data_IF_290814075261
#
_entry.id   IF_290814075261
#
_cell.length_a   1.000
_cell.length_b   1.000
_cell.length_c   1.000
_cell.angle_alpha   90.00
_cell.angle_beta   90.00
_cell.angle_gamma   90.00
#
_symmetry.space_group_name_H-M   'P 1'
#
loop_
_entity.id
_entity.type
_entity.pdbx_description
1 polymer ?
#
# COMPACT_ATOMS: atom_id res chain seq x y z
N UNK A 1 -22.49 -0.89 11.42
CA UNK A 1 -21.45 -0.14 10.41
C UNK A 1 -21.64 -1.16 8.99
N UNK A 2 -21.36 -0.60 7.92
CA UNK A 2 -21.65 -1.08 6.99
C UNK A 2 -21.01 -2.33 6.53
N UNK A 3 -19.38 -2.35 7.10
CA UNK A 3 -18.91 -3.25 6.80
C UNK A 3 -18.99 -3.83 8.28
N UNK A 4 -18.80 -5.50 8.12
CA UNK A 4 -18.85 -6.25 9.37
C UNK A 4 -17.54 -6.68 9.51
N UNK A 5 -16.44 -6.18 8.95
CA UNK A 5 -15.17 -6.54 8.61
C UNK A 5 -14.72 -5.72 10.24
N UNK A 6 -13.78 -6.21 10.76
CA UNK A 6 -12.88 -5.73 12.10
C UNK A 6 -12.29 -4.21 11.05
N UNK A 7 -12.36 -2.96 11.61
CA UNK A 7 -11.89 -1.69 11.31
C UNK A 7 -11.36 -1.27 12.10
N UNK A 8 -10.16 -1.32 11.65
CA UNK A 8 -8.73 -0.38 12.38
C UNK A 8 -8.74 1.25 12.10
N UNK A 9 -7.71 1.84 12.08
CA UNK A 9 -6.97 3.20 11.49
C UNK A 9 -5.23 3.03 11.39
N UNK A 10 -5.53 3.21 10.09
CA UNK A 10 -3.72 3.79 9.60
C UNK A 10 -3.41 4.97 10.51
N UNK A 11 -1.99 5.37 11.45
CA UNK A 11 -1.93 6.39 12.08
C UNK A 11 -0.40 6.08 12.10
N UNK A 12 0.51 7.48 12.04
CA UNK A 12 1.24 7.72 12.38
C UNK A 12 2.29 6.95 13.98
N UNK A 13 3.07 6.94 14.04
CA UNK A 13 3.71 7.02 15.52
C UNK A 13 3.91 7.79 16.63
N UNK A 14 2.81 8.35 16.71
CA UNK A 14 2.62 9.77 17.54
C UNK A 14 1.12 9.29 18.47
N UNK A 15 1.83 9.84 20.03
CA UNK A 15 0.64 9.78 20.92
C UNK A 15 -0.39 10.60 20.61
N UNK A 16 -0.26 11.57 20.22
CA UNK A 16 -1.40 12.30 19.48
C UNK A 16 -2.22 11.52 18.66
N UNK A 17 -1.95 10.56 17.36
CA UNK A 17 -2.61 10.02 16.74
C UNK A 17 -3.06 9.13 16.97
N UNK A 18 -2.63 8.24 18.40
CA UNK A 18 -3.05 7.32 18.94
C UNK A 18 -4.36 7.86 19.43
N UNK A 19 -4.36 9.03 20.87
CA UNK A 19 -5.26 9.16 21.29
C UNK A 19 -6.57 9.87 20.84
N UNK A 20 -6.33 10.32 19.30
CA UNK A 20 -7.47 10.92 17.90
C UNK A 20 -7.87 9.24 17.73
N UNK A 21 -7.45 8.48 17.50
CA UNK A 21 -8.35 7.08 17.01
C UNK A 21 -8.93 6.48 18.11
N UNK A 22 -8.68 6.77 19.11
CA UNK A 22 -9.34 6.14 20.65
C UNK A 22 -10.46 7.02 20.88
N UNK A 23 -10.27 8.15 20.59
CA UNK A 23 -11.84 9.12 20.45
C UNK A 23 -12.42 8.66 19.84
N UNK A 24 -12.54 7.99 18.49
CA UNK A 24 -13.16 7.77 17.36
C UNK A 24 -13.51 6.69 17.61
N UNK A 25 -12.99 5.94 18.75
CA UNK A 25 -13.50 4.88 19.08
C UNK A 25 -13.00 3.18 17.72
N UNK A 26 -11.60 3.84 17.57
CA UNK A 26 -10.75 2.99 16.77
C UNK A 26 -9.59 2.51 17.21
N UNK A 27 -9.93 1.09 17.95
CA UNK A 27 -8.90 1.06 18.84
C UNK A 27 -7.97 0.13 18.14
N UNK A 28 -8.26 -0.49 17.35
CA UNK A 28 -7.31 -1.15 16.20
C UNK A 28 -6.49 -0.33 15.69
N UNK A 29 -5.42 -0.42 15.43
CA UNK A 29 -4.44 0.53 14.27
C UNK A 29 -3.54 -0.22 13.66
N UNK A 30 -3.20 0.49 12.62
CA UNK A 30 -1.56 0.25 12.08
C UNK A 30 -0.85 1.32 11.78
N UNK A 31 0.33 1.19 12.22
CA UNK A 31 1.16 2.27 12.71
C UNK A 31 2.05 1.90 11.11
N UNK A 32 2.12 3.39 10.90
CA UNK A 32 2.96 3.83 10.29
C UNK A 32 4.62 4.14 10.95
N UNK A 33 5.64 2.99 10.36
CA UNK A 33 7.15 3.44 11.13
C UNK A 33 7.52 4.42 10.57
N UNK A 34 8.63 5.47 11.47
CA UNK A 34 9.40 6.47 10.81
C UNK A 34 10.70 6.19 10.45
N UNK A 35 11.49 6.17 9.71
CA UNK A 35 12.76 6.18 9.06
C UNK A 35 13.43 6.04 10.26
N UNK A 36 13.63 6.78 11.93
CA UNK A 36 14.32 7.30 13.10
C UNK A 36 14.14 5.77 14.14
N UNK A 37 14.98 5.13 14.45
CA UNK A 37 14.90 3.67 14.95
C UNK A 37 14.33 3.87 16.66
N UNK A 38 13.55 2.86 16.94
CA UNK A 38 12.87 3.30 18.44
C UNK A 38 13.01 2.04 19.05
N UNK A 39 14.15 2.04 20.46
CA UNK A 39 13.93 0.67 20.98
C UNK A 39 12.82 0.20 21.10
N UNK A 40 12.99 -1.33 21.34
CA UNK A 40 11.56 -2.30 21.95
C UNK A 40 10.89 -1.54 22.78
N UNK A 41 11.80 -1.81 23.84
CA UNK A 41 10.65 -0.57 25.38
C UNK A 41 9.97 0.52 25.03
N UNK A 42 10.84 1.75 24.32
CA UNK A 42 10.34 2.80 24.15
C UNK A 42 8.95 2.49 23.29
N UNK A 43 8.78 1.66 22.49
CA UNK A 43 8.18 1.27 21.57
C UNK A 43 6.50 0.59 22.35
N UNK A 44 6.69 -0.30 23.30
CA UNK A 44 5.78 -1.24 24.36
C UNK A 44 5.34 0.09 25.22
N UNK A 45 6.13 1.18 26.07
CA UNK A 45 5.80 1.84 26.38
C UNK A 45 4.77 2.82 25.87
N UNK A 46 5.17 3.20 24.77
CA UNK A 46 4.05 3.96 23.97
C UNK A 46 2.49 3.66 23.22
N UNK A 47 3.17 2.18 22.92
CA UNK A 47 1.41 1.57 22.72
C UNK A 47 1.18 1.06 24.19
N UNK A 48 1.89 0.48 25.10
CA UNK A 48 0.62 -0.02 26.74
C UNK A 48 0.15 1.23 27.22
N UNK A 49 0.55 2.77 26.82
CA UNK A 49 0.03 3.98 27.39
C UNK A 49 -1.06 4.87 26.26
N UNK A 50 -1.05 4.00 25.22
CA UNK A 50 -2.34 4.47 24.05
C UNK A 50 -3.70 3.68 24.07
N UNK A 51 -4.03 2.74 24.94
CA UNK A 51 -5.23 1.50 24.84
C UNK A 51 -5.34 1.51 23.25
N UNK A 52 -4.79 1.82 22.89
CA UNK A 52 -4.68 0.65 21.19
C UNK A 52 -3.91 -0.29 20.77
N UNK A 53 -4.34 -0.76 19.70
CA UNK A 53 -4.15 -2.03 19.41
C UNK A 53 -3.34 -2.22 18.48
N UNK A 54 -2.03 -2.62 18.16
CA UNK A 54 -1.47 -2.93 16.87
C UNK A 54 -1.83 -4.36 16.33
N UNK A 55 -2.48 -3.89 15.16
CA UNK A 55 -2.68 -5.39 14.06
C UNK A 55 -2.04 -5.40 12.83
N UNK A 56 -1.24 -4.33 12.99
CA UNK A 56 0.31 -4.39 11.50
C UNK A 56 0.95 -2.96 12.17
N UNK A 57 2.18 -2.94 11.29
CA UNK A 57 3.29 -1.94 10.95
C UNK A 57 3.25 -1.86 9.76
N UNK A 58 3.15 -0.83 9.23
CA UNK A 58 3.92 -0.29 7.83
C UNK A 58 5.49 -0.21 7.81
N UNK A 59 6.29 -0.34 7.00
CA UNK A 59 7.56 -0.12 7.15
C UNK A 59 8.02 1.23 6.76
N UNK A 60 8.91 1.63 7.44
CA UNK A 60 9.37 2.81 6.85
C UNK A 60 9.92 2.94 5.43
N UNK A 61 9.89 4.05 4.76
CA UNK A 61 10.31 3.97 3.35
C UNK A 61 12.32 4.03 2.99
N UNK A 62 12.53 4.02 3.85
CA UNK A 62 14.29 3.44 3.61
C UNK A 62 13.99 1.68 3.68
N UNK A 63 13.16 1.29 4.07
CA UNK A 63 13.02 -0.70 4.38
C UNK A 63 12.16 -0.71 3.00
N UNK A 64 11.76 -0.04 2.11
CA UNK A 64 11.23 -0.46 0.80
C UNK A 64 12.25 -1.77 -0.26
N UNK A 65 11.10 -2.42 -0.85
CA UNK A 65 11.50 -3.54 -1.42
C UNK A 65 12.07 -3.11 -3.05
N UNK A 66 13.38 -3.80 -2.93
CA UNK A 66 14.40 -2.60 -3.83
C UNK A 66 15.69 -1.82 -2.93
N UNK A 67 15.17 -1.23 -2.22
CA UNK A 67 16.18 -0.89 -1.65
C UNK A 67 17.13 -1.67 -0.86
N UNK A 68 18.61 -1.41 -0.47
CA UNK A 68 19.25 -2.37 0.43
C UNK A 68 19.64 -2.10 1.75
N UNK A 69 18.17 -2.21 2.24
CA UNK A 69 18.10 -2.58 4.02
C UNK A 69 18.98 -3.87 4.17
N UNK A 70 20.02 -4.52 5.68
CA UNK A 70 20.85 -5.22 5.46
C UNK A 70 19.80 -6.16 6.43
N UNK A 71 20.10 -7.45 6.23
CA UNK A 71 19.39 -8.42 7.37
C UNK A 71 19.37 -7.99 8.11
N UNK A 72 20.56 -7.65 8.91
CA UNK A 72 20.59 -6.46 10.42
C UNK A 72 19.77 -6.06 10.57
N UNK A 73 19.02 -5.14 9.75
CA UNK A 73 18.51 -3.61 10.31
C UNK A 73 16.85 -4.65 10.26
N UNK A 74 16.41 -5.54 9.18
CA UNK A 74 15.62 -6.05 8.88
C UNK A 74 14.86 -6.80 10.70
N UNK A 75 15.96 -7.91 11.11
CA UNK A 75 16.16 -8.70 12.51
C UNK A 75 15.95 -7.12 13.36
N UNK A 76 16.14 -6.06 13.72
CA UNK A 76 15.88 -4.79 14.74
C UNK A 76 14.61 -4.78 14.25
N UNK A 77 14.34 -4.25 13.35
CA UNK A 77 12.43 -3.84 13.27
C UNK A 77 11.92 -4.65 13.87
N UNK A 78 11.66 -6.28 13.52
CA UNK A 78 11.12 -7.20 13.84
C UNK A 78 11.33 -7.77 14.91
N UNK A 79 12.08 -7.71 16.02
CA UNK A 79 12.71 -7.72 16.84
C UNK A 79 12.11 -6.70 17.92
N UNK A 80 11.79 -5.21 17.16
CA UNK A 80 11.67 -4.28 17.73
C UNK A 80 9.92 -3.98 18.11
N UNK A 81 9.21 -4.85 17.19
CA UNK A 81 8.02 -4.31 16.85
C UNK A 81 7.37 -5.75 16.80
N UNK A 82 7.86 -6.99 17.33
CA UNK A 82 7.08 -8.08 17.63
C UNK A 82 6.47 -8.47 18.78
N UNK A 83 7.18 -7.78 20.08
CA UNK A 83 6.83 -7.85 21.27
C UNK A 83 5.33 -7.00 21.69
N UNK A 84 4.97 -5.96 20.79
CA UNK A 84 3.75 -4.98 20.61
C UNK A 84 2.49 -5.76 20.70
N UNK A 85 2.67 -6.75 19.77
CA UNK A 85 1.61 -7.45 18.81
C UNK A 85 0.79 -7.82 20.26
N UNK A 86 -0.91 -7.30 20.46
CA UNK A 86 -1.67 -8.71 21.17
C UNK A 86 -2.17 -9.48 20.95
N UNK A 87 -2.60 -10.36 19.96
CA UNK A 87 -3.68 -10.28 18.92
C UNK A 87 -2.74 -11.84 17.56
N UNK A 88 -3.66 -12.19 17.12
CA UNK A 88 -3.45 -12.96 16.07
C UNK A 88 -2.97 -12.52 14.64
N UNK A 89 -3.44 -11.23 14.73
CA UNK A 89 -3.16 -10.12 13.45
C UNK A 89 -1.86 -9.78 13.76
N UNK A 90 -0.60 -10.13 13.25
CA UNK A 90 0.34 -9.73 13.36
C UNK A 90 1.19 -9.19 12.00
N UNK A 91 0.37 -8.26 11.50
CA UNK A 91 0.69 -7.67 9.86
C UNK A 91 2.35 -6.80 9.87
N UNK A 92 3.06 -7.11 9.06
CA UNK A 92 4.42 -6.17 8.20
C UNK A 92 4.20 -5.71 6.97
N UNK A 93 3.37 -4.26 6.87
CA UNK A 93 2.79 -3.79 5.07
C UNK A 93 4.47 -3.60 5.02
N UNK A 94 4.92 -4.00 3.46
CA UNK A 94 5.64 -3.71 2.91
C UNK A 94 5.19 -2.96 1.63
N UNK A 95 6.37 -1.97 1.41
CA UNK A 95 6.04 -1.36 -0.27
C UNK A 95 7.18 -1.15 -0.95
N UNK A 96 7.01 -1.36 -2.01
CA UNK A 96 8.07 -1.45 -3.30
C UNK A 96 8.92 -0.07 -3.31
N UNK A 97 10.31 0.00 -3.32
CA UNK A 97 11.02 1.11 -3.68
C UNK A 97 10.63 1.95 -4.58
N UNK A 98 10.60 3.18 -4.97
CA UNK A 98 10.41 3.93 -6.34
C UNK A 98 11.94 3.61 -7.35
N UNK A 99 11.85 4.02 -8.40
CA UNK A 99 12.73 3.72 -9.19
C UNK A 99 12.68 5.81 -10.34
N UNK A 100 14.06 5.65 -10.07
CA UNK A 100 14.03 7.18 -11.33
C UNK A 100 13.46 7.31 -12.94
N UNK A 101 13.14 7.74 -13.49
CA UNK A 101 12.46 7.30 -14.45
C UNK A 101 13.74 7.24 -15.47
N UNK A 102 14.77 8.10 -15.41
CA UNK A 102 16.35 8.35 -15.68
C UNK A 102 16.91 7.39 -16.16
N UNK A 103 16.99 6.45 -14.31
CA UNK A 103 17.46 4.56 -14.62
C UNK A 103 16.90 3.83 -15.72
N UNK A 104 15.43 4.54 -15.77
CA UNK A 104 14.49 3.23 -16.95
C UNK A 104 15.19 3.82 -18.30
N UNK A 105 15.23 4.68 -18.58
CA UNK A 105 15.92 5.37 -19.85
C UNK A 105 17.63 4.89 -20.09
N UNK A 106 18.09 5.00 -19.10
CA UNK A 106 19.63 4.43 -18.86
C UNK A 106 19.30 3.01 -19.70
N UNK A 107 18.75 2.09 -19.21
CA UNK A 107 18.38 0.59 -18.84
C UNK A 107 17.82 0.84 -20.42
N UNK A 108 17.07 1.05 -20.94
CA UNK A 108 16.71 1.21 -22.20
C UNK A 108 17.59 1.48 -23.35
N UNK A 109 18.25 2.62 -23.37
CA UNK A 109 19.05 2.89 -23.87
C UNK A 109 20.82 2.00 -24.55
N UNK A 110 21.06 1.23 -23.30
CA UNK A 110 21.94 0.04 -22.97
C UNK A 110 21.28 -1.20 -23.82
N UNK A 111 19.69 -1.28 -23.83
CA UNK A 111 19.06 -2.12 -24.84
C UNK A 111 18.40 -1.44 -25.93
N UNK A 112 18.74 -0.76 -27.14
CA UNK A 112 18.04 0.54 -27.73
C UNK A 112 17.10 -0.61 -28.66
N UNK A 113 17.39 -1.47 -28.81
CA UNK A 113 17.34 -2.49 -29.87
C UNK A 113 16.55 -3.82 -29.65
N UNK A 114 16.16 -3.66 -28.30
CA UNK A 114 15.21 -4.44 -27.72
C UNK A 114 13.61 -3.62 -27.74
N UNK A 115 12.63 -4.53 -28.32
CA UNK A 115 11.02 -3.77 -28.38
C UNK A 115 10.81 -4.55 -26.64
N UNK A 116 11.31 -6.00 -26.00
CA UNK A 116 11.19 -6.45 -24.97
C UNK A 116 11.62 -5.59 -23.07
N UNK A 117 12.88 -4.70 -23.97
CA UNK A 117 13.53 -4.32 -22.35
C UNK A 117 12.74 -3.50 -21.64
N UNK A 118 11.39 -3.28 -21.86
CA UNK A 118 10.71 -2.58 -20.78
C UNK A 118 9.92 -3.49 -19.75
N UNK A 119 9.35 -4.45 -20.82
CA UNK A 119 8.97 -5.76 -20.24
C UNK A 119 9.78 -6.37 -19.41
N UNK A 120 11.05 -6.63 -19.93
CA UNK A 120 12.49 -7.08 -18.90
C UNK A 120 12.58 -6.78 -17.69
N UNK A 121 12.77 -5.24 -18.03
CA UNK A 121 12.98 -4.28 -16.51
C UNK A 121 12.05 -4.68 -15.83
N UNK A 122 10.89 -4.12 -16.14
CA UNK A 122 9.87 -4.61 -14.89
C UNK A 122 9.82 -6.56 -14.35
N UNK A 123 10.29 -7.30 -15.13
CA UNK A 123 10.00 -8.62 -14.79
C UNK A 123 11.31 -8.81 -14.02
N UNK A 124 12.79 -8.57 -14.25
CA UNK A 124 13.78 -8.41 -13.00
C UNK A 124 13.39 -7.19 -12.19
N UNK A 125 12.68 -6.47 -12.30
CA UNK A 125 12.13 -6.12 -10.98
C UNK A 125 11.13 -6.86 -9.88
N UNK A 126 10.40 -7.27 -10.60
CA UNK A 126 9.50 -8.46 -9.51
C UNK A 126 9.86 -9.62 -9.13
N UNK A 127 11.28 -9.78 -9.86
CA UNK A 127 11.77 -11.33 -9.66
C UNK A 127 12.83 -10.60 -8.18
N UNK A 128 13.22 -9.29 -8.28
CA UNK A 128 14.45 -8.68 -7.09
C UNK A 128 13.48 -8.90 -6.09
N UNK A 129 12.17 -8.54 -6.60
CA UNK A 129 11.39 -8.33 -4.93
C UNK A 129 10.79 -9.41 -4.41
N UNK A 130 10.48 -10.68 -5.57
CA UNK A 130 10.49 -11.89 -4.92
C UNK A 130 11.26 -12.46 -4.18
N UNK A 131 12.06 -12.43 -4.42
CA UNK A 131 13.76 -12.64 -3.79
C UNK A 131 14.04 -12.67 -2.48
N UNK A 132 14.29 -10.81 -2.67
CA UNK A 132 13.85 -10.36 -1.30
C UNK A 132 12.80 -10.98 -0.21
N UNK A 133 11.38 -10.61 -0.83
CA UNK A 133 10.51 -11.24 -0.21
C UNK A 133 10.43 -12.68 0.43
N UNK A 134 11.01 -13.88 -0.09
CA UNK A 134 11.53 -14.99 0.36
C UNK A 134 12.14 -15.28 1.08
N UNK A 135 13.20 -14.14 1.37
CA UNK A 135 14.14 -13.87 2.52
C UNK A 135 13.58 -13.20 3.32
N UNK A 136 12.95 -12.16 3.71
CA UNK A 136 11.94 -11.93 4.83
C UNK A 136 11.03 -13.01 5.37
N UNK A 137 10.45 -13.42 4.32
CA UNK A 137 9.11 -14.47 4.72
C UNK A 137 9.50 -15.28 5.82
N UNK A 138 10.86 -15.67 5.85
CA UNK A 138 11.80 -16.86 6.33
C UNK A 138 12.03 -16.38 7.67
N UNK A 139 12.67 -14.58 7.59
CA UNK A 139 13.21 -14.02 9.00
C UNK A 139 11.34 -13.86 9.66
N UNK A 140 10.50 -13.67 8.79
CA UNK A 140 9.32 -13.39 9.87
C UNK A 140 8.34 -14.38 10.74
N UNK A 141 8.65 -15.58 9.85
CA UNK A 141 8.31 -16.79 10.23
C UNK A 141 9.16 -16.89 12.34
N UNK A 142 10.35 -16.84 12.31
CA UNK A 142 10.89 -16.70 13.57
C UNK A 142 10.17 -15.50 14.55
N UNK A 143 9.33 -14.70 13.85
CA UNK A 143 8.76 -13.83 14.94
C UNK A 143 7.46 -13.83 14.72
N UNK A 144 6.42 -14.65 14.45
CA UNK A 144 5.19 -15.20 13.64
C UNK A 144 4.58 -14.03 13.13
N UNK A 145 5.35 -13.29 12.16
CA UNK A 145 5.02 -11.69 11.37
C UNK A 145 4.18 -12.16 9.87
N UNK A 146 3.26 -11.89 9.94
CA UNK A 146 2.50 -12.16 8.24
C UNK A 146 2.86 -11.08 7.77
N UNK A 147 3.93 -11.43 6.63
CA UNK A 147 4.24 -10.17 5.87
C UNK A 147 2.87 -9.99 4.39
N UNK A 148 2.86 -8.44 4.15
CA UNK A 148 1.88 -8.14 3.32
C UNK A 148 2.66 -6.90 2.05
N UNK A 149 2.09 -7.04 0.70
CA UNK A 149 3.11 -6.48 -0.19
C UNK A 149 2.03 -5.38 -0.36
N UNK A 150 1.80 -4.20 -0.48
CA UNK A 150 1.13 -2.91 -0.79
C UNK A 150 0.86 -2.82 -2.32
N UNK A 151 -0.36 -2.46 -3.12
CA UNK A 151 -0.35 -1.86 -4.15
C UNK A 151 -0.09 -0.34 -4.23
N UNK A 152 0.93 -0.24 -5.39
CA UNK A 152 1.76 1.19 -5.21
C UNK A 152 0.86 2.16 -6.29
N UNK A 153 0.27 3.64 -5.99
CA UNK A 153 0.42 4.50 -6.93
C UNK A 153 1.33 4.70 -8.39
N UNK A 154 0.97 5.09 -9.52
CA UNK A 154 2.10 5.42 -10.73
C UNK A 154 3.18 6.19 -10.36
N UNK A 155 3.09 7.45 -9.77
CA UNK A 155 3.76 8.40 -9.36
C UNK A 155 4.36 8.66 -7.84
N UNK A 156 4.89 9.53 -7.23
CA UNK A 156 5.59 9.55 -6.30
C UNK A 156 4.88 10.51 -5.61
N UNK A 157 5.23 10.95 -4.01
CA UNK A 157 4.67 12.09 -3.20
C UNK A 157 4.33 13.55 -3.71
N UNK A 158 5.21 13.76 -5.07
CA UNK A 158 5.18 14.94 -5.91
C UNK A 158 5.36 14.74 -7.26
N UNK A 159 4.56 15.91 -7.40
CA UNK A 159 4.58 16.27 -9.69
C UNK A 159 5.54 15.71 -10.12
N UNK A 160 4.92 14.72 -11.22
CA UNK A 160 5.81 14.33 -12.06
C UNK A 160 6.39 14.82 -13.05
N UNK A 161 7.51 15.65 -12.85
CA UNK A 161 8.47 16.14 -13.81
C UNK A 161 9.06 15.04 -14.54
N UNK A 162 8.92 15.41 -15.81
CA UNK A 162 9.83 14.44 -17.18
C UNK A 162 11.62 14.85 -16.50
N UNK A 163 11.89 13.16 -16.37
CA UNK A 163 13.52 13.25 -16.16
C UNK A 163 13.95 13.62 -14.57
N UNK A 164 13.33 14.14 -13.88
CA UNK A 164 13.03 13.80 -12.68
C UNK A 164 12.42 12.86 -11.49
N UNK A 165 10.90 12.39 -12.23
CA UNK A 165 10.47 11.87 -11.30
C UNK A 165 10.49 10.35 -11.26
N UNK A 166 10.03 10.14 -9.92
CA UNK A 166 9.86 8.49 -9.30
C UNK A 166 8.88 7.91 -9.53
N UNK A 167 9.05 6.77 -10.11
CA UNK A 167 7.96 6.09 -10.11
C UNK A 167 7.40 4.90 -9.37
N UNK A 168 6.65 4.10 -9.32
CA UNK A 168 6.43 2.34 -8.95
C UNK A 168 6.64 1.72 -10.07
N UNK A 169 7.77 1.15 -10.88
CA UNK A 169 6.96 0.49 -12.08
C UNK A 169 5.88 -0.88 -12.22
N UNK A 170 6.40 -1.21 -11.27
CA UNK A 170 5.35 -2.54 -10.59
C UNK A 170 4.34 -2.06 -9.57
N UNK A 171 3.71 -3.36 -9.36
CA UNK A 171 2.65 -3.19 -8.23
C UNK A 171 1.31 -2.66 -8.54
N UNK A 172 1.09 -2.23 -9.55
CA UNK A 172 -0.26 -1.54 -9.99
C UNK A 172 -1.21 -2.01 -10.30
N UNK A 173 -1.04 -3.55 -10.81
CA UNK A 173 -1.89 -4.61 -11.47
C UNK A 173 -2.11 -5.74 -10.89
N UNK A 174 -3.07 -6.25 -10.82
CA UNK A 174 -3.25 -7.38 -10.37
C UNK A 174 -2.36 -8.63 -10.59
N UNK A 175 -1.89 -8.99 -12.12
CA UNK A 175 -0.68 -9.83 -12.50
C UNK A 175 0.57 -9.92 -11.90
N UNK A 176 1.08 -8.43 -11.41
CA UNK A 176 2.42 -8.67 -10.56
C UNK A 176 2.08 -8.92 -8.76
N UNK A 177 0.67 -8.32 -8.34
CA UNK A 177 1.00 -8.72 -7.53
C UNK A 177 0.65 -10.39 -7.01
N UNK A 178 -0.27 -11.10 -7.61
CA UNK A 178 -0.55 -12.31 -7.99
C UNK A 178 0.43 -12.86 -7.78
N UNK A 179 1.23 -12.73 -9.12
CA UNK A 179 2.91 -13.35 -9.10
C UNK A 179 3.46 -13.29 -8.01
N UNK A 180 3.91 -12.08 -7.22
CA UNK A 180 4.34 -12.51 -6.27
C UNK A 180 3.76 -12.97 -4.86
N UNK A 181 2.43 -12.57 -4.80
CA UNK A 181 1.49 -13.45 -3.71
C UNK A 181 2.43 -14.78 -4.20
N UNK A 182 1.70 -15.93 -5.12
CA UNK A 182 1.95 -17.36 -5.07
C UNK A 182 3.45 -17.41 -5.31
N UNK A 183 4.65 -16.71 -5.43
CA UNK A 183 6.22 -16.81 -5.35
C UNK A 183 6.61 -17.57 -4.29
N UNK A 184 6.19 -16.20 -3.20
CA UNK A 184 6.77 -16.35 -2.00
C UNK A 184 5.49 -16.22 -1.08
N UNK A 185 4.31 -16.72 -1.08
CA UNK A 185 3.36 -16.63 0.00
C UNK A 185 3.17 -15.89 0.46
N UNK A 186 3.53 -14.29 0.54
CA UNK A 186 2.83 -13.01 1.20
C UNK A 186 1.49 -12.55 0.88
N UNK A 187 0.81 -12.51 1.43
CA UNK A 187 -0.09 -11.30 1.24
C UNK A 187 -0.08 -10.33 0.53
N UNK A 188 -1.59 -9.50 0.31
CA UNK A 188 -1.71 -8.00 -0.18
C UNK A 188 -2.34 -7.53 0.34
N UNK A 189 -1.76 -6.57 0.90
CA UNK A 189 -2.13 -4.99 1.74
C UNK A 189 -2.84 -4.20 0.20
N UNK A 190 -4.36 -4.41 -0.13
CA UNK A 190 -5.09 -3.89 -0.92
C UNK A 190 -5.64 -2.62 -0.49
N UNK A 191 -4.53 -1.97 -0.99
CA UNK A 191 -5.14 0.07 -1.11
C UNK A 191 -6.18 0.31 -2.24
N UNK A 192 -7.48 0.62 -2.02
CA UNK A 192 -8.78 1.24 -3.10
C UNK A 192 -8.30 2.23 -3.28
N UNK A 193 -7.53 3.37 -2.50
CA UNK A 193 -6.64 5.04 -3.32
C UNK A 193 -5.71 4.37 -4.43
N UNK A 194 -5.12 3.46 -4.22
CA UNK A 194 -3.72 2.90 -5.16
C UNK A 194 -4.35 2.41 -6.58
N UNK A 195 -5.45 1.78 -6.17
CA UNK A 195 -5.68 0.68 -7.07
C UNK A 195 -6.66 1.47 -8.59
N UNK A 196 -6.75 2.52 -8.60
CA UNK A 196 -7.53 3.40 -9.28
C UNK A 196 -6.58 3.65 -9.95
N UNK A 197 -6.86 3.42 -11.37
CA UNK A 197 -6.35 3.71 -12.68
C UNK A 197 -7.30 4.62 -13.81
N UNK A 198 -7.12 6.46 -13.44
CA UNK A 198 -7.82 6.94 -14.24
C UNK A 198 -7.47 7.32 -15.42
N UNK A 199 -8.13 7.64 -16.42
CA UNK A 199 -8.29 8.22 -17.69
C UNK A 199 -7.00 9.26 -17.85
N UNK A 200 -6.85 10.29 -16.99
CA UNK A 200 -5.65 11.61 -17.75
C UNK A 200 -4.18 10.70 -17.44
N UNK A 201 -4.07 9.96 -16.72
CA UNK A 201 -2.80 8.86 -16.34
C UNK A 201 -2.44 8.36 -17.74
N UNK A 202 -3.42 7.85 -19.12
CA UNK A 202 -3.41 7.24 -19.60
C UNK A 202 -3.19 8.66 -21.13
N UNK A 203 -4.08 9.58 -21.00
CA UNK A 203 -3.88 10.70 -21.33
C UNK A 203 -2.46 11.46 -21.51
N UNK A 204 -1.75 11.87 -20.03
CA UNK A 204 -0.60 12.40 -19.87
C UNK A 204 0.89 11.63 -20.94
N UNK A 205 0.68 9.91 -20.31
CA UNK A 205 1.02 9.48 -20.70
C UNK A 205 1.21 9.36 -22.52
N UNK A 206 -0.04 9.00 -22.95
CA UNK A 206 0.08 9.40 -24.38
C UNK A 206 0.56 10.76 -25.17
N UNK A 207 0.74 11.82 -24.19
CA UNK A 207 1.63 13.47 -24.83
C UNK A 207 3.04 12.70 -24.54
N UNK A 208 3.27 12.38 -23.30
CA UNK A 208 4.70 12.28 -23.03
C UNK A 208 5.17 11.10 -24.03
N UNK A 209 5.95 11.61 -25.06
CA UNK A 209 6.47 10.35 -26.19
C UNK A 209 6.95 9.17 -25.80
N UNK A 210 7.75 8.97 -24.63
CA UNK A 210 8.19 8.09 -24.32
C UNK A 210 7.88 6.38 -24.29
N UNK A 211 8.90 5.74 -24.88
CA UNK A 211 8.42 4.36 -25.17
C UNK A 211 8.00 3.33 -23.57
N UNK A 212 8.37 4.48 -22.59
CA UNK A 212 7.51 3.74 -21.59
C UNK A 212 6.55 4.43 -20.93
N UNK A 213 6.04 5.33 -21.67
CA UNK A 213 4.14 5.38 -21.45
C UNK A 213 3.59 4.22 -22.63
N UNK A 214 4.37 4.22 -24.06
CA UNK A 214 3.80 3.33 -24.65
C UNK A 214 3.68 1.40 -24.08
N UNK A 215 4.71 1.35 -23.42
CA UNK A 215 4.58 -0.22 -22.59
C UNK A 215 4.16 -0.43 -21.67
N UNK A 216 3.65 1.02 -20.94
CA UNK A 216 3.27 1.01 -19.49
C UNK A 216 1.39 1.56 -19.84
N UNK A 217 1.71 1.74 -20.61
CA UNK A 217 0.00 1.84 -21.26
C UNK A 217 -0.64 0.65 -22.00
N UNK A 218 0.19 -0.13 -22.36
CA UNK A 218 -0.67 -1.70 -23.19
C UNK A 218 -0.96 -2.07 -22.08
N UNK A 219 -0.08 -1.99 -20.64
CA UNK A 219 -0.67 -2.97 -19.76
C UNK A 219 -2.03 -2.22 -18.55
N UNK A 220 -1.63 -0.97 -18.65
CA UNK A 220 -2.56 -0.08 -17.50
C UNK A 220 -3.91 -0.09 -18.72
N UNK A 221 -3.43 -0.08 -20.12
CA UNK A 221 -4.89 0.18 -20.53
C UNK A 221 -5.99 -1.06 -20.95
N UNK A 222 -5.52 -2.46 -20.82
CA UNK A 222 -5.83 -3.66 -20.35
C UNK A 222 -6.55 -3.66 -19.37
N UNK A 223 -5.90 -3.08 -18.29
CA UNK A 223 -6.22 -3.37 -16.92
C UNK A 223 -7.94 -2.43 -16.59
N UNK A 224 -8.22 -3.56 -15.56
CA UNK A 224 -9.39 -2.48 -15.36
C UNK A 224 -9.40 -1.70 -14.38
N UNK A 225 -10.32 -0.26 -15.01
CA UNK A 225 -10.98 0.86 -14.34
C UNK A 225 -11.29 1.04 -13.01
N UNK A 226 -11.75 -0.16 -12.41
CA UNK A 226 -12.52 -0.36 -12.06
C UNK A 226 -11.71 -1.13 -10.67
N UNK A 227 -11.91 -0.69 -9.58
CA UNK A 227 -10.98 -0.88 -8.14
C UNK A 227 -11.61 -2.11 -7.59
N UNK A 228 -13.34 -2.13 -7.83
CA UNK A 228 -13.61 -3.36 -7.19
C UNK A 228 -13.06 -4.70 -7.94
N UNK A 229 -13.01 -4.76 -9.28
CA UNK A 229 -12.78 -5.92 -10.42
C UNK A 229 -11.25 -5.53 -10.09
N UNK A 230 -10.32 -5.01 -9.47
CA UNK A 230 -9.29 -5.23 -9.09
C UNK A 230 -8.71 -6.04 -8.02
N UNK A 231 -9.52 -5.92 -6.64
CA UNK A 231 -10.37 -6.52 -6.07
C UNK A 231 -10.75 -8.45 -6.38
N UNK A 232 -11.66 -8.58 -7.19
CA UNK A 232 -11.96 -9.84 -7.80
C UNK A 232 -10.90 -10.27 -8.37
N UNK A 233 -9.69 -9.49 -8.87
CA UNK A 233 -8.73 -10.47 -9.31
C UNK A 233 -7.55 -11.06 -7.71
N UNK A 234 -7.73 -10.21 -7.05
CA UNK A 234 -6.99 -10.40 -6.14
C UNK A 234 -7.30 -11.08 -4.74
N UNK A 235 -8.43 -11.57 -4.44
CA UNK A 235 -9.50 -11.51 -3.69
C UNK A 235 -8.55 -12.42 -2.63
N UNK A 236 -8.39 -13.85 -3.24
CA UNK A 236 -7.97 -14.95 -2.67
C UNK A 236 -6.54 -14.84 -1.75
N UNK A 237 -5.32 -13.62 -2.10
CA UNK A 237 -4.42 -13.26 -1.79
C UNK A 237 -4.34 -12.27 -1.09
N UNK A 238 -5.40 -11.16 -0.43
CA UNK A 238 -5.83 -10.77 0.33
C UNK A 238 -5.74 -10.58 2.22
N UNK A 239 -4.79 -9.87 2.29
CA UNK A 239 -4.61 -10.37 3.90
C UNK A 239 -5.43 -9.00 4.86
N UNK A 240 -5.31 -7.93 3.93
CA UNK A 240 -5.52 -6.32 4.69
C UNK A 240 -6.27 -5.62 3.36
N UNK A 241 -7.46 -4.48 3.96
CA UNK A 241 -7.97 -3.60 2.86
C UNK A 241 -7.60 -2.42 3.83
N UNK A 242 -6.63 -1.58 2.75
CA UNK A 242 -6.80 0.15 3.10
C UNK A 242 -7.92 0.78 2.54
N UNK A 243 -8.66 1.26 2.94
CA UNK A 243 -10.05 1.44 2.73
C UNK A 243 -10.18 2.94 2.35
N UNK A 244 -9.96 3.91 1.20
CA UNK A 244 -9.93 5.42 1.11
C UNK A 244 -10.12 5.54 -0.61
N UNK A 245 -10.17 6.81 -0.61
CA UNK A 245 -10.44 7.45 -2.22
C UNK A 245 -9.20 7.83 -2.21
N UNK A 246 -8.60 8.14 -3.72
CA UNK A 246 -7.91 9.12 -4.19
C UNK A 246 -8.11 9.72 -5.78
N UNK A 247 -8.16 11.22 -5.96
CA UNK A 247 -8.78 12.06 -7.25
C UNK A 247 -7.32 11.93 -7.79
N UNK A 248 -8.01 11.39 -9.37
CA UNK A 248 -7.30 11.61 -10.42
C UNK A 248 -6.10 10.47 -10.56
N UNK A 249 -5.03 10.73 -9.36
CA UNK A 249 -3.53 10.16 -9.72
C UNK A 249 -3.36 10.03 -8.11
N UNK A 250 -3.84 10.63 -6.91
CA UNK A 250 -2.78 10.30 -5.96
C UNK A 250 -1.59 10.39 -5.73
N UNK A 251 -1.30 11.21 -6.68
CA UNK A 251 0.60 11.91 -7.11
C UNK A 251 0.35 13.00 -5.91
N UNK A 252 -0.20 13.03 -5.63
CA UNK A 252 -0.05 14.24 -3.87
C UNK A 252 -0.65 13.69 -2.56
N UNK A 253 0.12 13.71 -1.74
CA UNK A 253 -0.65 13.65 -0.37
C UNK A 253 -2.14 14.07 -0.31
N UNK A 254 -2.43 15.45 -0.66
CA UNK A 254 -3.36 16.16 -0.67
C UNK A 254 -4.82 15.23 -1.59
N UNK A 255 -4.59 14.59 -2.21
CA UNK A 255 -5.58 14.18 -3.69
C UNK A 255 -5.50 12.63 -3.40
N UNK A 256 -4.63 11.88 -2.61
CA UNK A 256 -4.42 10.36 -2.17
C UNK A 256 -5.29 10.14 -0.47
N UNK A 257 -5.68 9.15 -0.46
CA UNK A 257 -6.37 8.62 0.78
C UNK A 257 -7.24 9.92 1.57
N UNK A 258 -8.03 10.06 0.79
CA UNK A 258 -9.22 11.41 1.18
C UNK A 258 -10.35 10.34 1.18
N UNK A 259 -11.48 10.72 2.21
CA UNK A 259 -12.63 10.66 2.18
C UNK A 259 -13.84 10.26 0.52
N UNK A 260 -14.19 8.78 0.19
CA UNK A 260 -15.17 8.74 -0.58
C UNK A 260 -15.77 9.75 -1.10
N UNK A 261 -16.30 10.56 -2.46
CA UNK A 261 -16.47 11.43 -2.23
C UNK A 261 -18.72 10.91 -2.57
N UNK A 262 -19.12 11.78 -2.45
CA UNK A 262 -20.61 11.50 -2.47
C UNK A 262 -21.25 10.06 -3.65
N UNK A 263 -21.00 10.84 -4.94
CA UNK A 263 -20.90 10.20 -6.28
C UNK A 263 -20.52 8.93 -6.19
N UNK A 264 -19.10 8.91 -5.38
CA UNK A 264 -18.66 7.09 -5.15
C UNK A 264 -19.05 5.75 -4.12
N UNK A 265 -20.54 7.14 -3.42
CA UNK A 265 -21.00 5.88 -2.44
C UNK A 265 -21.51 4.56 -3.00
N UNK A 266 -21.89 4.90 -4.15
CA UNK A 266 -22.49 2.99 -4.70
C UNK A 266 -21.03 2.29 -4.48
N UNK A 267 -19.91 2.77 -5.25
CA UNK A 267 -18.56 1.66 -5.30
C UNK A 267 -18.47 1.23 -3.46
N UNK A 268 -18.82 1.91 -2.56
CA UNK A 268 -18.06 1.40 -1.35
C UNK A 268 -19.45 0.49 -1.14
N UNK A 269 -20.78 0.55 -1.28
CA UNK A 269 -21.92 -0.15 -0.78
C UNK A 269 -21.73 -1.56 -1.67
N UNK A 270 -21.40 -1.43 -3.24
CA UNK A 270 -21.19 -2.44 -4.01
C UNK A 270 -19.67 -3.36 -3.49
N UNK A 271 -18.87 -2.70 -2.98
CA UNK A 271 -17.49 -3.12 -1.83
C UNK A 271 -18.08 -4.28 -0.92
N UNK A 272 -18.54 -3.30 0.00
CA UNK A 272 -19.32 -3.97 1.03
C UNK A 272 -19.98 -5.59 0.76
N UNK A 273 -20.64 -5.50 -0.16
CA UNK A 273 -21.39 -6.90 -0.63
C UNK A 273 -20.42 -7.76 -0.75
N UNK A 274 -19.18 -7.80 -1.85
CA UNK A 274 -18.49 -8.40 -2.34
C UNK A 274 -17.07 -8.94 -1.23
N UNK A 275 -16.70 -8.09 -0.17
CA UNK A 275 -15.45 -7.91 0.93
C UNK A 275 -15.68 -9.53 1.66
N UNK A 276 -14.36 -9.92 1.87
CA UNK A 276 -14.86 -11.32 2.64
C UNK A 276 -14.67 -10.29 4.12
N UNK A 277 -15.74 -11.37 5.19
CA UNK A 277 -15.87 -10.54 6.65
C UNK A 277 -14.95 -10.66 7.20
N UNK A 278 -13.73 -11.59 6.99
CA UNK A 278 -12.73 -11.72 8.19
C UNK A 278 -11.20 -11.44 8.16
N UNK A 279 -11.38 -10.51 6.30
CA UNK A 279 -10.14 -9.42 6.20
C UNK A 279 -10.09 -8.13 6.89
N UNK A 280 -9.41 -7.40 7.88
CA UNK A 280 -9.57 -6.34 8.37
C UNK A 280 -9.63 -5.08 7.20
N UNK A 281 -10.21 -4.28 7.17
CA UNK A 281 -10.27 -2.77 6.90
C UNK A 281 -9.62 -1.67 7.82
N UNK A 282 -8.78 -1.28 7.06
CA UNK A 282 -8.16 0.50 7.83
C UNK A 282 -8.68 1.41 6.99
N UNK A 283 -9.09 2.28 7.81
CA UNK A 283 -9.15 3.69 7.49
C UNK A 283 -7.89 4.61 7.65
N UNK A 284 -7.71 5.10 6.39
CA UNK A 284 -6.66 5.98 6.19
C UNK A 284 -6.87 7.43 7.07
N UNK A 285 -6.05 7.96 7.08
CA UNK A 285 -6.21 9.62 8.11
C UNK A 285 -5.60 10.47 6.77
N UNK A 286 -4.80 10.24 6.26
CA UNK A 286 -3.74 10.97 4.87
C UNK A 286 -3.34 11.88 5.30
N UNK A 287 -3.25 12.88 4.94
CA UNK A 287 -2.40 14.20 5.61
C UNK A 287 -3.62 15.24 6.36
N UNK A 288 -4.50 15.02 6.36
CA UNK A 288 -5.97 15.85 7.40
C UNK A 288 -6.33 14.77 8.29
N UNK A 289 -6.18 14.44 9.99
CA UNK A 289 -6.65 13.88 10.54
C UNK A 289 -8.33 13.83 10.35
N UNK A 290 -9.00 14.73 10.26
CA UNK A 290 -10.22 14.91 10.14
C UNK A 290 -10.74 14.03 9.08
N UNK A 291 -9.72 13.79 8.08
CA UNK A 291 -10.53 12.91 6.98
C UNK A 291 -10.84 11.19 7.73
N UNK A 292 -10.09 10.71 8.67
CA UNK A 292 -10.35 9.56 9.10
C UNK A 292 -11.86 9.55 10.10
N UNK A 293 -12.21 11.04 10.95
CA UNK A 293 -13.81 10.95 11.20
C UNK A 293 -14.69 10.71 10.19
N UNK A 294 -14.59 11.92 8.93
CA UNK A 294 -15.31 11.39 7.81
C UNK A 294 -15.49 10.39 6.77
N UNK A 295 -14.31 9.73 6.94
CA UNK A 295 -14.72 8.17 6.68
C UNK A 295 -15.27 7.26 7.36
N UNK A 296 -15.07 7.36 8.58
CA UNK A 296 -16.18 6.76 9.63
C UNK A 296 -17.28 7.19 9.84
N UNK A 297 -17.99 8.50 9.69
CA UNK A 297 -19.04 8.79 9.69
C UNK A 297 -19.29 9.11 8.18
N UNK A 298 -19.14 8.71 6.99
CA UNK A 298 -19.17 7.86 5.78
C UNK A 298 -19.97 6.69 6.30
N UNK A 299 -19.27 5.68 6.73
CA UNK A 299 -19.30 4.24 6.58
C UNK A 299 -20.54 4.50 7.39
N UNK A 300 -21.04 4.78 8.68
CA UNK A 300 -22.11 5.25 9.27
C UNK A 300 -23.34 5.58 8.76
N UNK A 301 -23.30 6.67 8.11
CA UNK A 301 -24.20 7.22 6.81
C UNK A 301 -25.20 6.17 6.04
N UNK A 302 -23.97 5.27 5.41
CA UNK A 302 -24.29 4.77 3.93
C UNK A 302 -25.22 3.16 4.70
N UNK A 303 -24.51 3.06 6.14
CA UNK A 303 -25.50 1.90 6.86
C UNK A 303 -26.80 2.19 6.82
N UNK A 304 -27.08 3.38 7.49
CA UNK A 304 -28.59 3.72 7.55
C UNK A 304 -29.42 4.43 6.23
N UNK A 305 -28.79 4.11 5.05
CA UNK A 305 -29.81 4.78 3.73
C UNK A 305 -29.97 3.03 3.29
#
# INVERSE_FOLDING_TARGET
>A
MLFSNPIASHVKLDFHHFHYASELDLNQVIIQLPDEKYSSDELVQLINSSAIRPIGYRMPLSMALGSKPTEAEWKKWFACISPTFNDNHRFIILHGQQVALGSIFEYLDDHASDFNALHDFKTHYVENMITQLSQLQQLAKQYELTLLIENAAIGGMTYFEPGQAFIHPALRTPRHLIQIAEATGVKICFDTAHARITSHVLTYMHRSRSMFAGATEKEILNSTKNWIDFYHQIEDHIGLIQLSYAVSFGDTPTTTHIPFPQERYSEIIDFAECVNPTIPIALHSGTHPQNLKQQLDMIHFLKKS
#
